data_IF_943360371687
#
_entry.id   IF_943360371687
#
_cell.length_a   1.000
_cell.length_b   1.000
_cell.length_c   1.000
_cell.angle_alpha   90.00
_cell.angle_beta   90.00
_cell.angle_gamma   90.00
#
_symmetry.space_group_name_H-M   'P 1'
#
loop_
_entity.id
_entity.type
_entity.pdbx_description
1 polymer ?
#
# COMPACT_ATOMS: atom_id res chain seq x y z
N UNK A 1 -6.69 -31.99 -23.40
CA UNK A 1 -6.21 -30.97 -22.78
C UNK A 1 -4.98 -29.82 -23.04
N UNK A 2 -5.06 -29.09 -23.77
CA UNK A 2 -3.84 -28.30 -24.55
C UNK A 2 -3.28 -27.56 -23.04
N UNK A 3 -1.99 -28.09 -22.89
CA UNK A 3 -1.24 -28.23 -22.00
C UNK A 3 -1.10 -26.52 -21.82
N UNK A 4 -1.36 -25.54 -20.79
CA UNK A 4 -2.18 -24.72 -21.02
C UNK A 4 -1.27 -23.07 -21.37
N UNK A 5 -1.40 -22.56 -22.67
CA UNK A 5 -1.44 -21.39 -23.29
C UNK A 5 -2.32 -20.06 -22.35
N UNK A 6 -2.23 -20.05 -20.91
CA UNK A 6 -2.76 -19.18 -20.25
C UNK A 6 -1.83 -19.11 -19.13
N UNK A 7 -0.42 -19.87 -19.00
CA UNK A 7 0.52 -19.90 -18.18
C UNK A 7 0.24 -20.33 -16.88
N UNK A 8 -0.93 -21.17 -16.22
CA UNK A 8 -1.81 -21.37 -15.06
C UNK A 8 -0.46 -21.84 -14.36
N UNK A 9 -0.51 -21.39 -12.88
CA UNK A 9 -0.25 -21.74 -12.07
C UNK A 9 -1.27 -23.31 -11.41
N UNK A 10 -0.74 -24.06 -10.15
CA UNK A 10 -1.91 -25.22 -9.91
C UNK A 10 -3.14 -24.44 -9.38
N UNK A 11 -3.51 -22.97 -9.56
CA UNK A 11 -4.80 -22.40 -8.53
C UNK A 11 -5.10 -21.01 -9.55
N UNK A 12 -4.38 -20.42 -10.09
CA UNK A 12 -4.77 -19.11 -11.37
C UNK A 12 -3.98 -19.25 -12.25
N UNK A 13 -4.31 -18.29 -13.29
CA UNK A 13 -3.80 -17.61 -14.36
C UNK A 13 -3.43 -16.42 -14.19
N UNK A 14 -1.96 -15.60 -14.30
CA UNK A 14 -2.04 -14.16 -14.62
C UNK A 14 -2.35 -13.55 -15.62
N UNK A 15 -2.05 -14.25 -16.62
CA UNK A 15 -3.25 -13.80 -18.37
C UNK A 15 -4.53 -13.80 -18.21
N UNK A 16 -5.25 -14.50 -17.27
CA UNK A 16 -6.50 -14.57 -17.69
C UNK A 16 -6.48 -13.16 -16.35
N UNK A 17 -6.25 -13.14 -15.66
CA UNK A 17 -6.57 -11.89 -14.50
C UNK A 17 -5.82 -10.51 -14.60
N UNK A 18 -5.38 -10.40 -15.73
CA UNK A 18 -4.41 -9.07 -15.84
C UNK A 18 -5.25 -8.31 -16.53
N UNK A 19 -6.86 -8.84 -17.18
CA UNK A 19 -7.58 -7.27 -17.60
C UNK A 19 -8.48 -6.88 -16.74
N UNK A 20 -8.64 -7.99 -15.43
CA UNK A 20 -9.41 -7.35 -14.73
C UNK A 20 -8.86 -6.57 -13.43
N UNK A 21 -7.63 -6.84 -13.27
CA UNK A 21 -6.39 -6.72 -12.46
C UNK A 21 -6.32 -4.95 -12.72
N UNK A 22 -5.90 -4.82 -14.27
CA UNK A 22 -5.76 -3.42 -14.68
C UNK A 22 -6.85 -2.68 -15.09
N UNK A 23 -7.52 -3.10 -14.84
CA UNK A 23 -9.14 -1.96 -14.73
C UNK A 23 -9.49 -1.95 -13.09
N UNK A 24 -9.64 -2.50 -12.47
CA UNK A 24 -9.48 -2.23 -10.51
C UNK A 24 -8.55 -1.02 -10.61
N UNK A 25 -7.04 -1.41 -11.10
CA UNK A 25 -6.29 -0.28 -10.59
C UNK A 25 -6.89 0.95 -11.37
N UNK A 26 -6.76 0.95 -12.67
CA UNK A 26 -7.32 2.02 -13.40
C UNK A 26 -8.67 2.47 -12.57
N UNK A 27 -9.58 1.94 -12.19
CA UNK A 27 -11.02 2.68 -11.72
C UNK A 27 -10.07 3.12 -10.13
N UNK A 28 -9.15 2.54 -9.41
CA UNK A 28 -8.63 2.77 -8.35
C UNK A 28 -8.16 4.48 -7.95
N UNK A 29 -7.15 4.71 -9.60
CA UNK A 29 -6.42 5.96 -10.01
C UNK A 29 -7.53 7.08 -10.51
N UNK A 30 -8.48 6.58 -11.04
CA UNK A 30 -9.25 7.40 -11.59
C UNK A 30 -10.08 8.16 -9.83
N UNK A 31 -10.35 7.64 -9.20
CA UNK A 31 -11.54 7.59 -7.66
C UNK A 31 -10.21 8.76 -7.35
N UNK A 32 -9.00 8.37 -7.16
CA UNK A 32 -7.61 9.18 -6.59
C UNK A 32 -7.77 10.82 -6.91
N UNK A 33 -7.56 10.42 -8.76
CA UNK A 33 -7.58 11.84 -9.17
C UNK A 33 -8.77 12.54 -9.06
N UNK A 34 -10.02 12.48 -8.75
CA UNK A 34 -11.20 12.79 -8.13
C UNK A 34 -10.86 13.56 -6.88
N UNK A 35 -10.65 12.77 -5.87
CA UNK A 35 -10.28 12.97 -4.45
C UNK A 35 -9.37 14.00 -4.54
N UNK A 36 -8.30 13.51 -5.11
CA UNK A 36 -7.39 14.72 -5.66
C UNK A 36 -7.89 16.38 -5.54
N UNK A 37 -8.05 16.48 -6.75
CA UNK A 37 -9.44 17.36 -7.50
C UNK A 37 -10.36 18.57 -6.70
N UNK A 38 -10.64 17.22 -5.74
CA UNK A 38 -11.86 18.22 -4.82
C UNK A 38 -11.06 18.39 -3.31
N UNK A 39 -9.96 17.38 -2.85
CA UNK A 39 -8.89 18.48 -1.69
C UNK A 39 -8.20 19.60 -2.38
N UNK A 40 -8.02 20.14 -3.48
CA UNK A 40 -7.18 21.15 -3.67
C UNK A 40 -7.94 22.35 -3.68
N UNK A 41 -9.37 22.16 -3.93
CA UNK A 41 -10.34 23.40 -3.42
C UNK A 41 -10.86 23.64 -2.24
N UNK A 42 -10.02 23.20 -1.14
CA UNK A 42 -9.76 23.01 0.40
C UNK A 42 -8.60 23.68 0.82
N UNK A 43 -8.38 25.12 0.88
CA UNK A 43 -6.80 25.42 1.17
C UNK A 43 -6.76 25.14 2.92
N UNK A 44 -6.49 24.07 3.19
CA UNK A 44 -5.93 23.21 4.13
C UNK A 44 -4.32 22.85 4.18
N UNK A 45 -3.65 23.22 4.97
CA UNK A 45 -1.78 22.49 5.22
C UNK A 45 -1.76 21.34 5.44
N UNK A 46 -2.59 20.52 5.97
CA UNK A 46 -2.99 19.15 6.14
C UNK A 46 -3.33 18.21 5.18
N UNK A 47 -3.96 18.99 4.02
CA UNK A 47 -4.28 18.51 2.50
C UNK A 47 -2.60 18.44 1.86
N UNK A 48 -1.94 18.87 2.00
CA UNK A 48 -0.58 18.97 1.52
C UNK A 48 0.06 17.60 1.19
N UNK A 49 -0.52 17.12 2.31
CA UNK A 49 0.73 15.93 2.30
C UNK A 49 -0.42 14.64 2.08
N UNK A 50 -1.56 14.32 2.24
CA UNK A 50 -2.52 13.67 1.52
C UNK A 50 -2.36 13.51 -0.11
N UNK A 51 -2.57 14.86 -0.55
CA UNK A 51 -2.32 15.19 -1.83
C UNK A 51 -1.12 14.57 -2.29
N UNK A 52 -0.02 14.58 -1.86
CA UNK A 52 1.44 13.84 -2.19
C UNK A 52 0.62 12.63 -1.86
N UNK A 53 0.43 11.47 -1.29
CA UNK A 53 0.63 10.33 -1.00
C UNK A 53 -0.87 10.07 -2.26
N UNK A 54 -1.48 10.95 -2.47
CA UNK A 54 -2.32 10.13 -3.47
C UNK A 54 -1.74 10.71 -5.07
N UNK A 55 -1.50 11.37 -5.21
CA UNK A 55 -0.33 12.15 -6.35
C UNK A 55 0.19 10.65 -6.79
N UNK A 56 1.18 10.47 -5.72
CA UNK A 56 1.94 9.14 -5.87
C UNK A 56 1.26 7.41 -5.82
N UNK A 57 -0.16 7.63 -5.23
CA UNK A 57 -1.15 6.41 -5.76
C UNK A 57 -1.48 6.48 -7.00
N UNK A 58 -1.65 7.64 -7.63
CA UNK A 58 -2.10 7.97 -8.80
C UNK A 58 -1.21 7.20 -9.55
N UNK A 59 -0.09 7.86 -9.74
CA UNK A 59 1.17 7.39 -10.74
C UNK A 59 1.12 5.93 -10.46
N UNK A 60 1.45 4.93 -9.38
CA UNK A 60 2.02 3.86 -9.12
C UNK A 60 0.68 3.28 -9.62
N UNK A 61 -0.70 3.41 -9.24
CA UNK A 61 -2.23 2.72 -10.16
C UNK A 61 -2.25 2.67 -11.72
N UNK A 62 -1.86 3.84 -12.13
CA UNK A 62 -1.59 4.38 -13.74
C UNK A 62 -0.76 2.77 -13.99
N UNK A 63 0.83 3.11 -13.71
CA UNK A 63 1.52 2.20 -13.73
C UNK A 63 1.20 0.84 -14.35
N UNK A 64 0.64 0.48 -12.78
CA UNK A 64 0.38 -1.00 -12.51
C UNK A 64 -0.74 -1.17 -13.65
N UNK A 65 -1.71 -0.53 -13.73
CA UNK A 65 -2.84 -1.00 -14.90
C UNK A 65 -2.10 -0.96 -16.53
N UNK A 66 -1.29 -0.26 -16.90
CA UNK A 66 -0.71 -0.05 -18.25
C UNK A 66 0.38 -1.38 -18.06
N UNK A 67 1.08 -1.89 -17.06
CA UNK A 67 1.92 -3.44 -16.77
C UNK A 67 0.75 -4.63 -17.04
N UNK A 68 -0.34 -4.35 -16.45
CA UNK A 68 -1.23 -5.71 -16.69
C UNK A 68 -1.64 -4.93 -17.72
N UNK A 69 -2.22 -4.21 -18.57
CA UNK A 69 -2.37 -3.82 -19.93
C UNK A 69 -1.28 -4.65 -20.83
N UNK A 70 0.10 -4.55 -20.70
CA UNK A 70 1.08 -5.64 -21.44
C UNK A 70 1.10 -6.83 -21.31
N UNK A 71 0.95 -7.30 -19.89
CA UNK A 71 0.42 -8.77 -19.77
C UNK A 71 -0.54 -9.67 -20.53
N UNK A 72 -1.74 -8.60 -20.32
CA UNK A 72 -2.94 -9.42 -21.11
C UNK A 72 -2.67 -9.26 -22.65
N UNK A 73 -1.79 -8.42 -23.17
CA UNK A 73 -1.05 -8.70 -25.00
C UNK A 73 -0.31 -9.91 -25.00
N UNK A 74 0.14 -10.29 -24.17
CA UNK A 74 1.36 -11.35 -24.02
C UNK A 74 0.69 -12.65 -24.58
N UNK A 75 1.26 -12.86 -26.31
CA UNK A 75 1.50 -13.84 -26.52
C UNK A 75 2.14 -15.21 -26.07
N UNK A 76 1.95 -16.51 -26.42
CA UNK A 76 2.65 -17.44 -25.97
C UNK A 76 3.06 -18.64 -27.22
N UNK A 77 3.93 -17.98 -27.69
CA UNK A 77 4.45 -18.95 -29.26
C UNK A 77 4.62 -20.82 -28.63
N UNK A 78 4.58 -21.29 -29.13
CA UNK A 78 4.92 -22.94 -28.95
C UNK A 78 6.15 -23.66 -29.06
N UNK A 79 7.09 -22.41 -29.25
CA UNK A 79 8.58 -22.71 -28.91
C UNK A 79 9.06 -22.25 -27.60
N UNK A 80 8.76 -21.20 -27.14
CA UNK A 80 9.28 -19.84 -26.08
C UNK A 80 8.33 -20.06 -24.92
N UNK A 81 7.66 -20.54 -24.89
CA UNK A 81 6.53 -20.84 -23.55
C UNK A 81 6.80 -21.03 -22.28
N UNK A 82 8.01 -21.96 -21.95
CA UNK A 82 8.78 -21.57 -20.58
C UNK A 82 9.31 -19.64 -20.12
N UNK A 83 9.65 -19.38 -20.87
CA UNK A 83 10.53 -18.38 -21.08
C UNK A 83 8.90 -16.95 -21.18
N UNK A 84 8.00 -17.22 -21.60
CA UNK A 84 7.27 -15.95 -21.75
C UNK A 84 6.27 -15.93 -20.50
N UNK A 85 6.00 -17.45 -20.32
CA UNK A 85 4.93 -17.26 -18.69
C UNK A 85 5.90 -17.22 -17.55
N UNK A 86 7.74 -17.19 -17.28
CA UNK A 86 8.02 -16.49 -16.74
C UNK A 86 8.27 -15.04 -16.55
N UNK A 87 8.58 -14.64 -17.68
CA UNK A 87 7.91 -12.82 -17.74
C UNK A 87 6.98 -12.61 -17.27
N UNK A 88 5.88 -13.51 -17.94
CA UNK A 88 4.19 -12.79 -17.32
C UNK A 88 3.95 -13.03 -15.73
N UNK A 89 4.58 -13.96 -15.48
CA UNK A 89 4.75 -14.21 -13.48
C UNK A 89 5.62 -13.10 -12.90
N UNK A 90 6.97 -12.72 -13.34
CA UNK A 90 7.58 -11.97 -13.24
C UNK A 90 7.32 -10.30 -13.02
N UNK A 91 6.31 -9.92 -14.20
CA UNK A 91 5.34 -8.73 -14.47
C UNK A 91 4.29 -8.83 -13.71
N UNK A 92 3.38 -9.74 -13.39
CA UNK A 92 2.37 -9.78 -12.37
C UNK A 92 2.38 -9.98 -11.11
N UNK A 93 3.64 -10.70 -10.34
CA UNK A 93 4.06 -10.34 -9.45
C UNK A 93 3.81 -9.00 -8.97
N UNK A 94 5.13 -8.46 -9.99
CA UNK A 94 5.62 -6.42 -8.99
C UNK A 94 4.47 -5.90 -9.46
N UNK A 95 3.48 -5.99 -10.67
CA UNK A 95 2.42 -5.26 -10.53
C UNK A 95 1.54 -5.57 -9.90
N UNK A 96 1.52 -6.74 -9.16
CA UNK A 96 0.62 -7.41 -7.82
C UNK A 96 0.76 -6.21 -6.50
N UNK A 97 2.09 -6.01 -6.41
CA UNK A 97 2.67 -5.23 -5.46
C UNK A 97 2.79 -3.47 -5.28
N UNK A 98 2.24 -3.00 -6.89
CA UNK A 98 2.17 -1.55 -7.08
C UNK A 98 0.34 -1.33 -6.68
N UNK A 99 0.19 -2.76 -7.22
CA UNK A 99 -1.67 -2.45 -6.92
C UNK A 99 -1.99 -2.26 -5.47
N UNK A 100 -1.15 -3.42 -4.53
CA UNK A 100 -1.45 -3.15 -3.09
C UNK A 100 -0.83 -2.17 -2.30
N UNK A 101 0.17 -1.55 -2.88
CA UNK A 101 0.79 -0.72 -2.50
C UNK A 101 -0.18 0.98 -2.42
N UNK A 102 -0.38 0.86 -3.77
CA UNK A 102 -1.77 1.74 -4.46
C UNK A 102 -3.02 1.97 -3.82
N UNK A 103 -3.62 0.69 -3.48
CA UNK A 103 -4.54 0.25 -2.93
C UNK A 103 -4.17 0.77 -1.62
N UNK A 104 -3.65 0.52 -0.60
CA UNK A 104 -3.53 1.27 0.98
C UNK A 104 -2.75 2.48 0.92
N UNK A 105 -2.08 3.06 -0.36
CA UNK A 105 -2.22 4.58 0.32
C UNK A 105 -3.70 5.12 -0.48
N UNK A 106 -4.59 4.71 -0.93
CA UNK A 106 -5.66 4.85 -0.82
C UNK A 106 -6.43 5.16 0.20
N UNK A 107 -6.73 4.32 0.42
CA UNK A 107 -7.35 3.81 1.62
C UNK A 107 -6.79 4.94 2.79
N UNK A 108 -5.28 4.83 3.36
CA UNK A 108 -4.78 5.13 3.60
C UNK A 108 -4.95 6.56 3.92
N UNK A 109 -5.17 7.29 2.77
CA UNK A 109 -5.41 8.38 2.56
C UNK A 109 -6.59 9.05 2.64
N UNK A 110 -7.65 8.09 2.52
CA UNK A 110 -8.80 8.42 2.73
C UNK A 110 -9.33 8.49 4.12
N UNK A 111 -8.28 7.37 5.03
CA UNK A 111 -8.91 7.75 6.28
C UNK A 111 -7.82 9.20 6.81
N UNK A 112 -7.15 9.84 6.68
CA UNK A 112 -6.60 11.04 7.12
C UNK A 112 -7.31 12.16 6.51
N UNK A 113 -8.17 11.95 5.17
CA UNK A 113 -9.37 12.89 4.99
C UNK A 113 -10.72 13.10 5.73
N UNK A 114 -10.37 11.84 6.50
CA UNK A 114 -11.72 11.60 7.34
C UNK A 114 -11.44 12.07 8.95
N UNK A 115 -10.28 11.62 9.23
CA UNK A 115 -9.61 12.29 10.67
C UNK A 115 -9.25 13.87 10.65
N UNK A 116 -8.89 14.39 9.44
CA UNK A 116 -8.32 15.77 9.59
C UNK A 116 -10.31 16.72 9.15
N UNK A 117 -11.20 15.77 8.59
CA UNK A 117 -12.49 16.63 8.90
C UNK A 117 -13.22 16.51 9.82
N UNK A 118 -13.03 15.00 11.04
CA UNK A 118 -13.37 15.30 12.32
C UNK A 118 -12.86 16.11 13.27
N UNK A 119 -11.22 16.50 13.01
CA UNK A 119 -10.79 17.38 14.10
C UNK A 119 -10.84 18.90 13.72
N UNK A 120 -11.03 18.72 12.35
CA UNK A 120 -11.38 20.50 12.26
C UNK A 120 -12.75 21.17 12.35
N UNK A 121 -14.42 19.99 12.69
CA UNK A 121 -15.46 20.25 13.15
C UNK A 121 -15.53 20.38 14.30
N UNK A 122 -14.82 19.73 15.15
CA UNK A 122 -14.88 19.49 16.70
C UNK A 122 -14.73 20.61 17.33
N UNK A 123 -13.70 21.48 16.95
CA UNK A 123 -13.34 22.67 17.12
C UNK A 123 -14.53 23.93 16.90
N UNK A 124 -15.90 23.54 16.22
CA UNK A 124 -16.87 24.59 15.71
C UNK A 124 -18.44 24.27 16.77
N UNK A 125 -18.09 22.73 16.90
CA UNK A 125 -19.85 22.72 17.44
C UNK A 125 -20.00 21.81 18.91
N UNK A 126 -21.28 21.38 18.76
CA UNK A 126 -21.92 20.85 20.38
C UNK A 126 -21.09 19.99 20.54
N UNK A 127 -21.53 19.07 22.05
CA UNK A 127 -20.63 17.88 22.45
C UNK A 127 -21.21 17.25 22.59
N UNK A 128 -22.38 16.82 21.70
CA UNK A 128 -23.28 15.74 21.40
C UNK A 128 -22.68 15.26 19.68
N UNK A 129 -21.99 15.62 18.47
CA UNK A 129 -21.17 16.03 17.34
C UNK A 129 -19.99 15.05 17.69
N UNK A 130 -19.19 15.39 18.79
CA UNK A 130 -17.92 14.79 18.99
C UNK A 130 -18.00 13.43 19.35
N UNK A 131 -18.73 12.97 19.38
CA UNK A 131 -18.95 11.17 19.10
C UNK A 131 -19.40 10.16 17.93
N UNK A 132 -20.01 10.77 16.91
CA UNK A 132 -19.92 11.30 15.48
C UNK A 132 -18.96 11.22 14.60
N UNK A 133 -18.07 12.45 14.93
CA UNK A 133 -16.90 12.62 14.68
C UNK A 133 -15.68 11.45 15.16
N UNK A 134 -15.59 11.49 15.92
CA UNK A 134 -15.05 10.45 16.66
C UNK A 134 -14.69 8.75 16.19
N UNK A 135 -16.02 8.23 15.23
CA UNK A 135 -16.57 7.42 15.63
C UNK A 135 -16.19 7.56 13.68
N UNK A 136 -16.23 8.61 13.02
CA UNK A 136 -15.85 8.49 11.59
C UNK A 136 -14.33 8.47 12.07
N UNK A 137 -13.39 9.23 12.57
CA UNK A 137 -11.82 9.10 12.51
C UNK A 137 -11.74 7.65 12.84
N UNK A 138 -12.28 6.96 13.49
CA UNK A 138 -11.96 5.48 14.21
C UNK A 138 -12.17 4.63 13.01
N UNK A 139 -13.10 5.20 12.38
CA UNK A 139 -13.73 4.36 10.43
C UNK A 139 -12.63 4.11 9.80
N UNK A 140 -11.81 5.48 9.44
CA UNK A 140 -10.94 6.02 9.13
C UNK A 140 -9.65 5.15 9.34
N UNK A 141 -9.39 4.63 10.14
CA UNK A 141 -7.90 3.88 10.99
C UNK A 141 -8.09 2.15 10.65
N UNK A 142 -9.79 1.89 10.85
CA UNK A 142 -9.62 0.58 10.35
C UNK A 142 -10.38 0.19 9.03
N UNK A 143 -10.12 1.27 8.18
CA UNK A 143 -10.78 0.91 6.39
C UNK A 143 -9.37 1.23 6.14
N UNK A 144 -8.03 1.69 6.69
CA UNK A 144 -6.73 1.52 6.57
C UNK A 144 -5.90 0.69 6.99
N UNK A 145 -6.25 -0.12 8.26
CA UNK A 145 -5.86 -1.09 8.23
C UNK A 145 -6.26 -2.60 7.51
N UNK A 146 -8.27 -2.52 6.99
CA UNK A 146 -8.14 -3.32 6.71
C UNK A 146 -7.76 -3.46 4.71
N UNK A 147 -7.68 -2.37 4.30
CA UNK A 147 -6.63 -2.44 3.41
C UNK A 147 -5.20 -2.95 3.05
N UNK A 148 -4.27 -2.45 4.36
CA UNK A 148 -3.09 -2.83 4.43
C UNK A 148 -3.08 -4.57 5.07
N UNK A 149 -3.70 -4.87 5.67
CA UNK A 149 -4.15 -6.42 5.89
C UNK A 149 -4.10 -7.52 4.57
N UNK A 150 -5.39 -6.65 3.39
CA UNK A 150 -5.39 -7.51 2.42
C UNK A 150 -4.59 -7.31 1.17
N UNK A 151 -3.79 -6.54 1.41
CA UNK A 151 -2.80 -6.02 0.50
C UNK A 151 -1.33 -7.14 1.11
N UNK A 152 -1.27 -7.14 2.24
CA UNK A 152 -0.05 -8.11 2.38
C UNK A 152 -0.34 -9.32 2.27
N UNK A 153 -1.95 -9.94 2.35
CA UNK A 153 -2.59 -11.69 2.57
C UNK A 153 -2.13 -11.72 0.79
N UNK A 154 -2.75 -10.62 -0.06
CA UNK A 154 -2.67 -10.83 -1.68
C UNK A 154 -1.20 -11.14 -2.29
N UNK A 155 -0.49 -10.61 -1.54
CA UNK A 155 0.91 -9.87 -1.77
C UNK A 155 1.71 -11.54 -1.24
N UNK A 156 1.64 -11.70 -0.28
CA UNK A 156 1.99 -13.19 0.27
C UNK A 156 1.88 -14.37 -0.61
N UNK A 157 0.59 -14.12 -0.95
CA UNK A 157 0.17 -15.86 -1.24
C UNK A 157 0.50 -15.19 -3.00
N UNK A 158 0.55 -14.78 -3.99
CA UNK A 158 0.93 -14.24 -5.19
C UNK A 158 2.95 -14.01 -5.18
N UNK A 159 3.55 -13.99 -3.61
CA UNK A 159 4.44 -14.58 -3.45
C UNK A 159 5.25 -15.87 -4.09
N UNK A 160 3.87 -16.69 -2.90
CA UNK A 160 4.21 -18.07 -3.04
C UNK A 160 3.86 -18.77 -4.83
N UNK A 161 2.73 -18.29 -4.99
CA UNK A 161 3.08 -18.62 -6.34
C UNK A 161 4.03 -18.51 -7.50
N UNK A 162 4.13 -17.28 -7.60
CA UNK A 162 5.61 -16.77 -8.31
C UNK A 162 6.93 -17.39 -7.69
N UNK A 163 7.14 -18.17 -6.97
CA UNK A 163 7.86 -18.90 -6.16
C UNK A 163 7.67 -20.46 -6.75
N UNK A 164 7.13 -20.89 -7.01
CA UNK A 164 6.28 -22.37 -7.19
C UNK A 164 6.46 -22.12 -8.65
N UNK A 165 6.06 -21.33 -9.24
CA UNK A 165 6.25 -21.06 -10.80
C UNK A 165 7.97 -21.04 -11.45
N UNK A 166 8.23 -20.54 -10.48
CA UNK A 166 9.70 -20.23 -10.86
C UNK A 166 10.83 -21.42 -10.98
N UNK A 167 11.10 -22.22 -9.63
CA UNK A 167 11.11 -23.35 -9.22
C UNK A 167 10.45 -24.60 -10.16
N UNK A 168 9.49 -24.31 -10.32
CA UNK A 168 8.75 -25.72 -10.88
C UNK A 168 8.53 -26.83 -10.30
N UNK A 169 8.92 -26.61 -9.07
CA UNK A 169 8.35 -27.50 -7.61
C UNK A 169 7.51 -26.41 -6.54
N UNK A 170 7.35 -26.97 -5.33
CA UNK A 170 6.63 -26.44 -4.14
C UNK A 170 7.89 -25.87 -3.32
N UNK A 171 8.23 -24.49 -3.01
CA UNK A 171 9.00 -23.89 -2.35
C UNK A 171 9.39 -25.00 -1.18
N UNK A 172 10.26 -25.12 -0.60
CA UNK A 172 10.83 -25.88 1.06
C UNK A 172 9.61 -25.16 2.00
N UNK A 173 9.14 -26.11 2.53
CA UNK A 173 7.64 -25.79 3.95
C UNK A 173 8.06 -24.71 4.30
N UNK A 174 9.43 -24.77 4.61
CA UNK A 174 10.33 -23.51 5.48
C UNK A 174 10.45 -22.37 4.72
N UNK A 175 10.74 -22.29 3.48
CA UNK A 175 9.99 -20.60 2.63
C UNK A 175 8.73 -19.99 2.70
N UNK A 176 8.04 -21.16 2.43
CA UNK A 176 6.60 -21.23 2.45
C UNK A 176 6.34 -20.60 3.83
N UNK A 177 6.48 -21.34 4.91
CA UNK A 177 6.58 -20.86 6.56
C UNK A 177 6.73 -19.59 6.76
N UNK A 178 8.35 -19.04 6.08
CA UNK A 178 9.08 -18.01 6.39
C UNK A 178 7.87 -16.85 6.03
N UNK A 179 7.50 -16.78 4.83
CA UNK A 179 6.85 -15.88 4.03
C UNK A 179 5.15 -15.68 4.91
N UNK A 180 4.70 -16.83 4.97
CA UNK A 180 3.33 -17.19 6.24
C UNK A 180 3.52 -16.06 7.44
N UNK A 181 4.27 -16.45 8.45
CA UNK A 181 4.92 -15.88 9.49
C UNK A 181 5.40 -14.64 9.53
N UNK A 182 6.17 -14.23 8.49
CA UNK A 182 6.31 -12.69 8.16
C UNK A 182 4.86 -11.88 7.78
N UNK A 183 4.50 -12.29 6.93
CA UNK A 183 2.81 -11.60 6.76
C UNK A 183 2.19 -11.79 7.92
N UNK A 184 1.93 -12.99 9.02
CA UNK A 184 1.19 -12.49 9.84
C UNK A 184 1.94 -11.86 11.25
N UNK A 185 3.24 -11.43 11.02
CA UNK A 185 3.95 -10.51 11.71
C UNK A 185 3.24 -8.84 11.41
N UNK A 186 3.70 -8.66 9.85
CA UNK A 186 2.98 -7.35 9.50
C UNK A 186 1.58 -7.27 9.88
N UNK A 187 0.77 -8.14 10.02
CA UNK A 187 -0.63 -7.98 10.08
C UNK A 187 -0.85 -7.27 11.28
N UNK A 188 -0.52 -8.02 12.30
CA UNK A 188 -0.45 -7.99 13.76
C UNK A 188 0.41 -6.59 14.21
N UNK A 189 1.68 -6.56 13.88
CA UNK A 189 1.93 -5.12 13.82
C UNK A 189 1.27 -3.99 13.65
N UNK A 190 0.52 -3.80 12.34
CA UNK A 190 -0.31 -3.40 11.52
C UNK A 190 -1.95 -3.09 12.37
N UNK A 191 -2.12 -3.87 12.85
CA UNK A 191 -3.19 -4.41 13.70
C UNK A 191 -2.76 -3.19 15.55
N UNK A 192 -1.68 -3.43 15.73
CA UNK A 192 -0.92 -3.28 17.00
C UNK A 192 -1.16 -1.72 16.96
N UNK A 193 -0.39 -1.08 15.64
CA UNK A 193 0.11 0.19 15.56
C UNK A 193 -1.69 0.91 14.92
N UNK A 194 -2.44 0.98 14.50
CA UNK A 194 -4.15 1.07 14.21
C UNK A 194 -4.82 1.75 15.32
N UNK A 195 -4.49 0.15 15.90
CA UNK A 195 -5.22 0.25 17.49
C UNK A 195 -4.75 1.28 18.47
N UNK A 196 -3.36 1.22 19.02
CA UNK A 196 -2.64 2.35 19.48
C UNK A 196 -3.33 3.70 18.65
N UNK A 197 -2.68 3.82 17.76
CA UNK A 197 -3.10 5.23 17.42
C UNK A 197 -4.62 5.60 17.18
N UNK A 198 -5.38 4.79 17.10
CA UNK A 198 -7.10 5.31 17.31
C UNK A 198 -7.28 5.40 18.54
N UNK A 199 -6.64 4.71 19.70
CA UNK A 199 -7.15 4.83 21.15
C UNK A 199 -6.28 5.81 21.33
N UNK A 200 -4.98 6.25 21.10
CA UNK A 200 -4.18 7.63 21.41
C UNK A 200 -5.34 9.09 21.12
N UNK A 201 -5.63 9.27 19.34
CA UNK A 201 -6.73 10.26 18.65
C UNK A 201 -8.01 10.30 19.98
N UNK A 202 -8.53 9.06 20.37
CA UNK A 202 -9.97 8.63 21.02
C UNK A 202 -9.62 9.63 22.06
N UNK A 203 -8.81 9.76 22.95
CA UNK A 203 -8.81 10.31 24.69
C UNK A 203 -8.19 11.67 24.19
N UNK A 204 -7.50 11.92 23.18
CA UNK A 204 -7.43 13.40 22.56
C UNK A 204 -8.58 13.86 22.05
N UNK A 205 -9.32 13.46 21.39
CA UNK A 205 -10.48 14.14 21.00
C UNK A 205 -11.64 14.40 22.65
N UNK A 206 -11.43 13.50 23.16
CA UNK A 206 -12.40 13.93 24.50
C UNK A 206 -11.87 14.80 25.24
N UNK A 207 -10.56 15.17 25.05
CA UNK A 207 -9.84 16.12 25.87
C UNK A 207 -9.67 17.71 25.05
N UNK A 208 -10.59 18.45 25.56
CA UNK A 208 -10.80 19.54 24.35
C UNK A 208 -10.12 21.04 25.35
N UNK A 209 -9.00 20.33 25.89
CA UNK A 209 -8.10 21.45 26.43
C UNK A 209 -6.77 21.64 25.66
N UNK A 210 -6.46 20.83 25.04
CA UNK A 210 -4.85 20.32 24.23
C UNK A 210 -5.24 20.60 22.57
N UNK A 211 -4.21 21.88 21.79
CA UNK A 211 -4.90 21.69 20.36
C UNK A 211 -3.96 20.05 19.53
N UNK A 212 -5.02 19.33 19.14
CA UNK A 212 -4.63 18.01 18.42
C UNK A 212 -3.24 18.68 17.25
N UNK A 213 -2.52 18.01 17.50
CA UNK A 213 -0.94 18.20 16.42
C UNK A 213 -1.41 16.89 15.47
N UNK A 214 -1.09 16.81 14.55
CA UNK A 214 -1.42 15.50 13.67
C UNK A 214 0.52 15.10 13.73
N UNK A 215 0.97 13.98 13.28
CA UNK A 215 2.50 13.51 12.85
C UNK A 215 2.53 13.60 11.65
N UNK A 216 2.96 14.29 10.83
CA UNK A 216 2.62 14.38 9.13
C UNK A 216 4.30 13.43 8.91
N UNK A 217 5.03 12.89 9.67
CA UNK A 217 6.18 12.62 9.18
C UNK A 217 6.41 11.37 8.44
N UNK A 218 5.48 10.38 8.97
CA UNK A 218 6.09 9.18 8.08
C UNK A 218 5.14 9.08 6.26
N UNK A 219 3.94 10.08 6.89
CA UNK A 219 3.65 9.63 5.05
C UNK A 219 4.66 10.42 4.01
N UNK A 220 5.35 10.87 4.44
CA UNK A 220 6.63 11.37 3.33
C UNK A 220 7.28 9.99 2.78
N UNK A 221 7.40 9.42 4.24
CA UNK A 221 8.42 8.14 3.92
C UNK A 221 7.29 7.15 2.71
N UNK A 222 6.32 7.14 3.24
CA UNK A 222 4.99 6.10 2.38
C UNK A 222 5.11 7.04 0.71
N UNK A 223 4.79 8.16 0.94
CA UNK A 223 5.02 9.09 -0.42
C UNK A 223 6.15 8.18 -1.34
N UNK A 224 7.45 8.73 -0.54
CA UNK A 224 9.19 8.68 -1.52
C UNK A 224 9.22 6.94 -1.80
N UNK A 225 8.61 5.64 -1.09
CA UNK A 225 8.66 4.43 -0.80
C UNK A 225 7.60 4.16 -2.21
N UNK A 226 5.99 4.31 -2.23
CA UNK A 226 5.16 4.38 -3.33
C UNK A 226 5.83 4.88 -4.43
N UNK A 227 6.71 5.92 -4.99
CA UNK A 227 7.29 6.11 -5.90
C UNK A 227 8.78 5.90 -6.59
N UNK A 228 9.33 5.31 -5.53
CA UNK A 228 10.51 4.26 -5.50
C UNK A 228 10.01 3.12 -6.15
N UNK A 229 8.84 2.20 -5.39
CA UNK A 229 8.48 0.96 -6.30
C UNK A 229 7.68 1.40 -7.55
N UNK A 230 7.33 2.50 -7.96
CA UNK A 230 6.78 2.70 -8.93
C UNK A 230 7.70 2.37 -10.49
N UNK A 231 8.88 3.61 -9.61
CA UNK A 231 10.03 3.72 -10.78
C UNK A 231 10.60 2.02 -11.31
N UNK A 232 11.33 1.57 -10.25
CA UNK A 232 11.65 0.21 -10.19
C UNK A 232 11.26 -0.46 -10.56
N UNK A 233 9.81 -0.70 -10.29
CA UNK A 233 8.79 -1.89 -10.83
C UNK A 233 8.11 -2.06 -12.21
N UNK A 234 8.22 -0.62 -12.75
CA UNK A 234 8.05 -0.48 -14.02
C UNK A 234 9.02 -0.71 -14.80
N UNK A 235 10.35 0.04 -14.70
CA UNK A 235 11.66 -0.49 -15.30
C UNK A 235 12.07 -1.72 -15.56
N UNK A 236 11.86 -2.65 -14.60
CA UNK A 236 12.03 -3.90 -14.19
C UNK A 236 11.23 -4.88 -15.00
N UNK A 237 9.94 -4.58 -15.29
CA UNK A 237 8.90 -4.99 -16.05
C UNK A 237 9.21 -5.03 -17.49
N UNK A 238 9.29 -3.40 -17.67
CA UNK A 238 9.77 -3.36 -19.36
C UNK A 238 10.86 -3.63 -19.50
N UNK A 239 12.33 -4.20 -18.55
CA UNK A 239 13.53 -4.41 -18.94
C UNK A 239 13.58 -6.01 -18.87
N UNK A 240 12.45 -6.75 -18.21
CA UNK A 240 12.42 -8.27 -18.20
C UNK A 240 11.90 -9.09 -20.11
N UNK A 241 11.57 -8.32 -20.84
CA UNK A 241 10.86 -8.72 -22.08
C UNK A 241 12.36 -8.48 -23.05
N UNK A 242 13.88 -7.97 -22.84
CA UNK A 242 15.13 -7.96 -23.18
C UNK A 242 16.14 -8.54 -22.45
N UNK A 243 15.51 -9.03 -21.71
CA UNK A 243 16.72 -10.40 -20.92
C UNK A 243 16.56 -11.49 -21.46
N UNK A 244 18.15 -11.97 -21.97
CA UNK A 244 18.03 -13.59 -22.52
C UNK A 244 17.60 -14.70 -21.99
N UNK A 245 16.48 -15.60 -22.75
CA UNK A 245 15.88 -16.53 -22.50
C UNK A 245 17.08 -17.60 -21.04
N UNK A 246 17.92 -17.54 -21.68
CA UNK A 246 18.89 -18.58 -20.39
C UNK A 246 18.97 -18.11 -18.64
N UNK A 247 18.45 -16.81 -19.05
CA UNK A 247 18.36 -16.07 -17.43
C UNK A 247 17.56 -16.28 -16.66
N UNK A 248 16.38 -16.42 -17.70
CA UNK A 248 14.98 -16.42 -17.18
C UNK A 248 14.20 -17.79 -16.52
N UNK A 249 14.95 -18.70 -17.59
CA UNK A 249 14.69 -20.32 -17.40
C UNK A 249 15.66 -21.25 -16.95
N UNK A 250 16.92 -20.86 -16.54
CA UNK A 250 17.87 -20.81 -14.82
C UNK A 250 17.35 -19.68 -13.88
N UNK A 251 16.59 -20.09 -12.58
CA UNK A 251 15.83 -19.17 -11.80
C UNK A 251 17.81 -18.27 -11.47
N UNK A 252 17.48 -17.33 -11.44
CA UNK A 252 18.65 -16.60 -11.03
C UNK A 252 18.50 -16.24 -9.67
N UNK A 253 19.05 -16.49 -8.52
CA UNK A 253 18.25 -16.08 -7.16
C UNK A 253 18.81 -14.96 -7.11
N UNK A 254 19.11 -14.02 -7.29
CA UNK A 254 19.41 -12.80 -6.89
C UNK A 254 18.08 -11.72 -8.08
N UNK A 255 17.70 -12.48 -9.44
CA UNK A 255 16.93 -11.45 -9.48
C UNK A 255 15.24 -12.27 -8.99
N UNK A 256 15.18 -13.82 -8.83
CA UNK A 256 14.19 -13.71 -7.80
C UNK A 256 13.87 -12.98 -6.59
N UNK A 257 14.89 -13.13 -5.79
CA UNK A 257 15.03 -12.06 -4.39
C UNK A 257 14.82 -10.74 -4.60
N UNK A 258 14.92 -10.01 -5.77
CA UNK A 258 14.83 -9.08 -6.08
C UNK A 258 13.23 -8.20 -6.27
N UNK A 259 12.61 -9.12 -7.41
CA UNK A 259 11.02 -9.48 -7.09
C UNK A 259 10.29 -9.36 -6.18
N UNK A 260 11.01 -10.46 -5.37
CA UNK A 260 10.20 -10.57 -4.04
C UNK A 260 10.12 -9.37 -3.11
N UNK A 261 11.48 -9.19 -3.23
CA UNK A 261 11.75 -7.46 -2.34
C UNK A 261 10.63 -6.16 -3.06
N UNK A 262 10.46 -6.19 -4.41
CA UNK A 262 9.48 -5.42 -4.90
C UNK A 262 7.82 -5.89 -4.62
N UNK A 263 7.37 -7.28 -4.79
CA UNK A 263 6.33 -7.40 -4.77
C UNK A 263 6.27 -7.53 -3.18
N UNK A 264 6.56 -8.03 -2.07
CA UNK A 264 6.36 -8.37 -0.71
C UNK A 264 6.94 -7.54 -0.06
N UNK A 265 8.24 -7.16 0.03
CA UNK A 265 8.66 -6.37 1.41
C UNK A 265 8.64 -5.14 0.98
N UNK A 266 8.47 -4.87 -0.12
CA UNK A 266 8.43 -2.77 0.16
C UNK A 266 6.66 -2.21 -0.17
N UNK A 267 5.95 -3.31 -0.77
CA UNK A 267 4.58 -2.68 -0.89
C UNK A 267 4.21 -2.77 0.61
N UNK A 268 4.26 -4.12 1.67
CA UNK A 268 4.36 -4.34 3.15
C UNK A 268 4.88 -2.94 4.04
N UNK A 269 6.21 -2.73 3.84
CA UNK A 269 6.55 -1.78 4.39
C UNK A 269 6.08 -0.22 4.20
N UNK A 270 5.58 0.20 3.18
CA UNK A 270 4.65 1.19 2.17
C UNK A 270 3.66 1.07 3.23
N UNK A 271 2.84 -0.01 2.95
CA UNK A 271 1.05 -0.61 3.90
C UNK A 271 1.40 0.09 5.58
N UNK A 272 2.63 -0.46 6.03
CA UNK A 272 2.91 -0.31 7.87
C UNK A 272 3.19 1.50 7.95
N UNK A 273 3.95 1.86 6.77
CA UNK A 273 4.56 3.24 7.16
C UNK A 273 2.83 3.93 6.98
N UNK A 274 1.79 3.89 6.31
CA UNK A 274 0.98 4.55 5.84
C UNK A 274 -0.35 4.06 7.64
N UNK A 275 -0.06 2.76 7.87
CA UNK A 275 -0.46 2.29 8.89
C UNK A 275 -0.38 3.04 10.28
N UNK A 276 0.96 3.50 10.75
CA UNK A 276 2.03 3.99 11.13
C UNK A 276 1.67 5.65 11.08
N UNK A 277 1.08 6.19 9.82
CA UNK A 277 0.62 7.44 9.79
C UNK A 277 -0.42 7.98 10.05
N UNK A 278 -1.44 6.54 10.65
CA UNK A 278 -2.78 7.17 11.12
C UNK A 278 -3.14 7.92 12.08
N UNK A 279 -3.86 8.98 11.70
CA UNK A 279 -4.17 10.21 12.81
C UNK A 279 -3.99 9.93 14.14
N UNK A 280 -3.09 11.00 14.56
CA UNK A 280 -2.41 10.34 16.14
C UNK A 280 -2.28 11.66 16.67
N UNK A 281 -2.54 12.30 17.77
CA UNK A 281 -1.89 13.45 18.73
C UNK A 281 -0.90 12.99 19.15
N UNK A 282 0.24 14.27 19.52
CA UNK A 282 1.52 14.03 19.89
C UNK A 282 1.54 14.24 21.38
N UNK A 283 1.77 13.11 22.24
CA UNK A 283 1.81 13.08 23.50
C UNK A 283 3.30 13.73 24.19
N UNK A 284 3.84 14.23 23.22
CA UNK A 284 5.14 14.51 23.51
C UNK A 284 5.28 15.80 23.22
N UNK A 285 4.73 16.91 23.74
CA UNK A 285 4.61 18.21 23.58
C UNK A 285 4.54 19.34 25.36
N UNK A 286 4.53 18.56 26.16
CA UNK A 286 4.07 18.55 27.57
C UNK A 286 5.65 18.79 28.21
N UNK A 287 6.32 20.03 27.12
CA UNK A 287 7.61 20.21 28.10
C UNK A 287 7.25 21.48 28.96
N UNK A 288 7.40 21.58 30.25
CA UNK A 288 6.70 22.16 31.13
C UNK A 288 7.31 23.80 31.08
N UNK A 289 7.72 24.35 29.68
CA UNK A 289 8.40 25.69 29.96
C UNK A 289 7.53 26.43 29.97
N UNK A 290 6.33 26.31 29.64
CA UNK A 290 5.56 27.64 29.28
C UNK A 290 4.80 28.08 30.75
N UNK A 291 5.18 26.92 31.76
CA UNK A 291 4.40 27.36 32.79
C UNK A 291 5.33 28.45 34.35
N UNK A 292 6.41 28.32 33.71
CA UNK A 292 7.80 28.92 34.13
C UNK A 292 7.39 30.56 33.53
N UNK A 293 6.64 31.23 32.39
CA UNK A 293 6.84 32.38 32.39
C UNK A 293 5.45 33.23 32.64
N UNK A 294 4.66 32.50 33.41
CA UNK A 294 3.07 33.01 34.06
C UNK A 294 3.43 32.94 35.55
N UNK A 295 4.24 32.34 36.21
CA UNK A 295 5.03 33.08 37.62
C UNK A 295 6.36 33.99 37.71
N UNK A 296 6.80 34.60 36.42
CA UNK A 296 7.80 35.59 36.62
C UNK A 296 6.95 37.18 36.59
N UNK A 297 5.77 36.87 35.95
CA UNK A 297 5.08 38.04 36.05
C UNK A 297 3.90 38.43 37.24
N UNK A 298 3.84 38.12 38.00
CA UNK A 298 2.83 37.94 39.53
C UNK A 298 3.82 38.28 40.37
#
# INVERSE_FOLDING_TARGET
MNPDEFCTSDQWSVLSSASSNSQLAGVLGGFLITAIALLFDKNSREGVHTLALFSSAVLVLMLDSFLFSLITGTQVPDGARRATCAIAWTQGAVSTGMLAAGAAALFGGLGWMLASHAVNKVSDQDPADVRAYCFLAELGGWLTFAAAMTATLIVSETSIDYLRFMWGHRPAVWVEGTIVVAAAAFVIADFVLVYLRTRTLRKSLADTAEPTLLELRSIKFATIGTVVLAIIGSWLAVSLARIPEAWLTAPNPMIVICVLVLTLVLPTVISTAICYSVASTDERGSSPRLARYRRANR
#
